data_IF_010250275172
#
_entry.id   IF_010250275172
#
_cell.length_a   1.000
_cell.length_b   1.000
_cell.length_c   1.000
_cell.angle_alpha   90.00
_cell.angle_beta   90.00
_cell.angle_gamma   90.00
#
_symmetry.space_group_name_H-M   'P 1'
#
loop_
_entity.id
_entity.type
_entity.pdbx_description
1 polymer ?
#
# COMPACT_ATOMS: atom_id res chain seq x y z
N UNK A 1 -8.44 -14.48 1.04
CA UNK A 1 -6.74 -13.55 1.12
C UNK A 1 -7.10 -12.60 1.78
N UNK A 2 -6.30 -12.24 2.47
CA UNK A 2 -6.04 -11.07 2.81
C UNK A 2 -4.91 -10.03 1.83
N UNK A 3 -5.40 -9.28 1.78
CA UNK A 3 -4.43 -7.99 1.08
C UNK A 3 -4.28 -6.92 1.75
N UNK A 4 -3.28 -6.64 2.66
CA UNK A 4 -3.20 -4.74 3.08
C UNK A 4 -2.65 -4.24 2.20
N UNK A 5 -3.50 -3.20 1.73
CA UNK A 5 -3.26 -2.13 0.66
C UNK A 5 -2.51 -0.97 1.13
N UNK A 6 -1.68 -0.73 0.66
CA UNK A 6 -0.87 0.76 1.75
C UNK A 6 -0.66 1.86 0.39
N UNK A 7 -1.20 3.00 0.76
CA UNK A 7 -1.08 4.12 -0.29
C UNK A 7 0.74 5.16 0.55
N UNK A 8 1.05 4.58 -0.47
CA UNK A 8 2.63 5.48 -0.37
C UNK A 8 2.18 7.11 -0.95
N UNK A 9 2.06 8.57 -0.07
CA UNK A 9 2.16 9.66 -0.46
C UNK A 9 3.54 10.38 -0.71
N UNK A 10 3.91 10.83 -1.49
CA UNK A 10 5.41 11.22 -1.77
C UNK A 10 4.73 12.59 -3.04
N UNK A 11 5.76 13.66 -3.02
CA UNK A 11 5.77 14.48 -3.36
C UNK A 11 6.38 14.63 -5.27
N UNK A 12 7.11 13.56 -5.30
CA UNK A 12 7.44 13.16 -6.79
C UNK A 12 7.29 11.79 -6.93
N UNK A 13 7.25 11.39 -8.10
CA UNK A 13 6.73 10.01 -8.44
C UNK A 13 8.14 8.92 -7.96
N UNK A 14 7.60 7.60 -7.24
CA UNK A 14 8.27 6.74 -6.99
C UNK A 14 9.33 5.91 -8.06
N UNK A 15 9.71 5.18 -8.21
CA UNK A 15 10.48 4.58 -8.78
C UNK A 15 9.95 3.00 -8.72
N UNK A 16 9.89 2.51 -9.82
CA UNK A 16 9.74 1.03 -9.36
C UNK A 16 10.40 0.01 -8.28
N UNK A 17 11.78 0.61 -8.32
CA UNK A 17 12.42 0.44 -6.82
C UNK A 17 11.90 0.27 -6.12
N UNK A 18 11.86 1.88 -5.91
CA UNK A 18 11.39 2.02 -4.45
C UNK A 18 10.46 1.57 -3.96
N UNK A 19 8.99 1.41 -4.59
CA UNK A 19 8.00 0.86 -4.67
C UNK A 19 7.83 -0.68 -4.29
N UNK A 20 8.75 -1.13 -4.46
CA UNK A 20 9.21 -2.86 -4.73
C UNK A 20 9.51 -2.86 -3.18
N UNK A 21 10.53 -2.38 -3.07
CA UNK A 21 11.45 -2.01 -1.67
C UNK A 21 10.20 -1.98 -0.40
N UNK A 22 9.56 -0.84 -0.53
CA UNK A 22 8.45 -0.58 0.22
C UNK A 22 7.71 -1.70 0.43
N UNK A 23 6.94 -2.29 -0.68
CA UNK A 23 6.52 -3.80 -0.35
C UNK A 23 6.84 -5.00 0.24
N UNK A 24 8.39 -5.31 0.04
CA UNK A 24 8.40 -5.95 0.46
C UNK A 24 8.60 -5.57 1.80
N UNK A 25 9.25 -4.47 2.45
CA UNK A 25 9.61 -4.21 4.07
C UNK A 25 7.77 -4.17 4.88
N UNK A 26 6.66 -3.78 4.13
CA UNK A 26 5.91 -3.52 4.49
C UNK A 26 5.14 -4.96 4.98
N UNK A 27 5.04 -5.87 3.70
CA UNK A 27 5.16 -7.25 3.83
C UNK A 27 5.54 -7.81 4.54
N UNK A 28 7.14 -7.54 4.58
CA UNK A 28 7.60 -8.84 6.22
C UNK A 28 7.26 -7.91 7.79
N UNK A 29 6.84 -6.84 7.55
CA UNK A 29 6.37 -6.33 8.48
C UNK A 29 5.39 -6.50 9.26
N UNK A 30 4.58 -6.73 8.61
CA UNK A 30 2.62 -7.36 8.40
C UNK A 30 2.84 -8.69 9.02
N UNK A 31 4.05 -9.80 7.98
CA UNK A 31 3.75 -10.78 7.83
C UNK A 31 2.67 -11.04 6.72
N UNK A 32 2.21 -10.54 5.81
CA UNK A 32 1.04 -10.45 5.00
C UNK A 32 1.37 -9.99 3.74
N UNK A 33 1.14 -9.93 2.24
CA UNK A 33 1.36 -9.82 1.47
C UNK A 33 0.89 -8.01 1.33
N UNK A 34 1.42 -7.19 1.20
CA UNK A 34 0.82 -5.61 1.52
C UNK A 34 1.19 -5.41 -0.64
N UNK A 35 0.23 -4.77 -0.89
CA UNK A 35 -0.10 -3.58 -2.36
C UNK A 35 0.73 -2.49 -2.30
N UNK A 36 1.53 -2.08 -2.50
CA UNK A 36 1.63 -0.53 -2.28
C UNK A 36 1.13 0.33 -3.50
N UNK A 37 0.69 1.14 -3.27
CA UNK A 37 0.44 2.07 -4.41
C UNK A 37 0.72 3.37 -4.53
N UNK A 38 1.64 3.96 -5.24
CA UNK A 38 2.22 5.64 -5.21
C UNK A 38 1.45 6.44 -5.09
N UNK A 39 0.99 7.77 -4.69
CA UNK A 39 -0.05 9.26 -4.71
C UNK A 39 1.20 10.09 -4.71
N UNK A 40 0.58 10.76 -5.42
CA UNK A 40 1.31 12.23 -5.52
C UNK A 40 0.32 12.93 -4.78
N UNK A 41 0.87 13.77 -3.51
CA UNK A 41 0.15 15.30 -3.08
C UNK A 41 1.19 15.61 -2.41
N UNK A 42 0.42 17.00 -3.05
CA UNK A 42 1.58 17.98 -3.49
C UNK A 42 1.61 18.88 -2.05
N UNK A 43 0.56 18.70 -1.39
CA UNK A 43 0.59 19.32 0.08
C UNK A 43 1.75 18.68 1.32
N UNK A 44 2.00 17.79 1.05
CA UNK A 44 3.13 17.36 1.71
C UNK A 44 4.62 17.78 1.41
N UNK A 45 5.11 18.50 2.82
CA UNK A 45 6.36 19.60 2.65
C UNK A 45 7.75 18.70 2.15
N UNK A 46 7.32 17.35 2.68
CA UNK A 46 8.90 16.50 2.22
C UNK A 46 8.35 15.00 3.07
N UNK A 47 9.10 14.62 2.08
CA UNK A 47 9.11 12.88 2.98
C UNK A 47 7.36 12.26 2.47
N UNK A 48 7.88 10.82 2.59
CA UNK A 48 6.86 9.79 2.31
C UNK A 48 5.43 10.13 3.53
N UNK A 49 4.46 9.85 2.95
CA UNK A 49 3.49 9.37 4.24
C UNK A 49 3.08 8.22 3.45
N UNK A 50 2.70 6.63 4.21
CA UNK A 50 2.29 5.87 4.27
C UNK A 50 0.99 5.83 4.75
N UNK A 51 -0.14 5.45 4.45
CA UNK A 51 -1.52 5.28 5.00
C UNK A 51 -1.90 3.80 4.43
N UNK A 52 -1.99 2.59 5.81
CA UNK A 52 -2.45 1.76 5.37
C UNK A 52 -3.81 1.52 5.25
N UNK A 53 -4.53 0.38 4.45
CA UNK A 53 -6.31 0.54 3.81
C UNK A 53 -6.21 -0.96 4.26
N UNK A 54 -6.56 -1.74 5.17
CA UNK A 54 -7.21 -2.95 5.06
C UNK A 54 -8.38 -3.27 4.38
N UNK A 55 -8.22 -4.53 3.18
CA UNK A 55 -9.04 -4.62 2.63
C UNK A 55 -9.31 -6.58 2.64
N UNK A 56 -10.28 -6.98 2.82
CA UNK A 56 -10.21 -7.97 2.73
C UNK A 56 -10.72 -8.02 1.46
N UNK A 57 -9.42 -9.22 0.26
CA UNK A 57 -10.69 -9.37 -0.85
C UNK A 57 -10.67 -10.88 -0.83
N UNK A 58 -12.43 -11.27 -0.56
CA UNK A 58 -12.26 -12.20 -0.57
C UNK A 58 -14.02 -12.76 -1.45
N UNK A 59 -13.41 -13.25 -2.11
CA UNK A 59 -14.48 -13.75 -2.99
C UNK A 59 -16.04 -14.29 -3.22
N UNK A 60 -15.66 -15.04 -2.04
CA UNK A 60 -16.90 -15.62 -1.34
C UNK A 60 -17.35 -14.69 -0.68
N UNK A 61 -17.56 -13.51 -0.10
CA UNK A 61 -18.30 -13.06 0.53
C UNK A 61 -19.22 -12.36 0.04
N UNK A 62 -19.84 -11.75 -1.63
CA UNK A 62 -20.43 -11.53 -1.37
C UNK A 62 -21.00 -11.92 -1.54
N UNK A 63 -21.05 -12.65 -1.41
CA UNK A 63 -22.59 -13.20 -1.47
C UNK A 63 -23.28 -13.14 -0.61
N UNK A 64 -22.95 -12.80 -0.31
CA UNK A 64 -23.68 -12.80 1.12
C UNK A 64 -24.72 -12.06 1.30
N UNK A 65 -24.56 -11.67 0.81
CA UNK A 65 -25.64 -10.81 1.13
C UNK A 65 -26.37 -10.51 0.96
#
# INVERSE_FOLDING_TARGET
FNIVEAIAYSVTPLTKDEIKELEASLSQKNNQTVSVINRIDPTLISGIKVRYEDKVIDGSMKSRI
#
